data_IF_838553097403
#
_entry.id   IF_838553097403
#
_cell.length_a   1.000
_cell.length_b   1.000
_cell.length_c   1.000
_cell.angle_alpha   90.00
_cell.angle_beta   90.00
_cell.angle_gamma   90.00
#
_symmetry.space_group_name_H-M   'P 1'
#
loop_
_entity.id
_entity.type
_entity.pdbx_description
1 polymer ?
#
# COMPACT_ATOMS: atom_id res chain seq x y z
N UNK A 1 51.65 2.76 6.54
CA UNK A 1 50.47 2.78 5.37
C UNK A 1 49.30 2.33 4.82
N UNK A 2 49.77 1.37 4.77
CA UNK A 2 48.74 0.02 4.73
C UNK A 2 47.01 0.12 5.51
N UNK A 3 47.00 0.62 7.15
CA UNK A 3 45.99 0.72 7.94
C UNK A 3 45.22 1.43 7.26
N UNK A 4 45.62 3.00 7.43
CA UNK A 4 44.90 4.35 7.13
C UNK A 4 44.31 3.77 5.32
N UNK A 5 44.45 3.79 4.54
CA UNK A 5 44.09 3.26 3.64
C UNK A 5 42.97 2.30 3.55
N UNK A 6 42.95 1.04 4.18
CA UNK A 6 41.92 0.11 4.77
C UNK A 6 40.75 0.80 5.64
N UNK A 7 41.07 1.43 6.39
CA UNK A 7 40.11 2.55 7.07
C UNK A 7 39.47 3.66 6.47
N UNK A 8 39.95 3.67 5.30
CA UNK A 8 39.64 4.80 4.30
C UNK A 8 38.74 4.11 3.04
N UNK A 9 38.88 3.29 3.12
CA UNK A 9 38.03 2.05 2.00
C UNK A 9 36.89 1.31 2.72
N UNK A 10 36.87 1.24 3.97
CA UNK A 10 35.77 0.49 4.85
C UNK A 10 34.75 1.72 5.11
N UNK A 11 35.21 3.30 5.51
CA UNK A 11 34.73 4.54 5.36
C UNK A 11 33.70 4.85 3.90
N UNK A 12 34.43 4.47 3.32
CA UNK A 12 33.93 5.28 1.51
C UNK A 12 32.54 3.72 1.51
N UNK A 13 32.83 2.66 2.10
CA UNK A 13 31.94 1.61 1.97
C UNK A 13 30.99 1.87 2.69
N UNK A 14 30.89 1.78 4.14
CA UNK A 14 30.01 2.12 4.60
C UNK A 14 28.75 3.70 4.51
N UNK A 15 30.04 5.02 3.90
CA UNK A 15 29.25 6.17 3.78
C UNK A 15 28.16 5.50 1.92
N UNK A 16 28.69 5.05 1.34
CA UNK A 16 27.90 4.41 0.02
C UNK A 16 26.54 3.57 0.34
N UNK A 17 26.84 2.59 1.14
CA UNK A 17 25.25 1.77 2.12
C UNK A 17 24.84 2.47 2.63
N UNK A 18 25.07 3.35 3.38
CA UNK A 18 24.65 4.37 4.10
C UNK A 18 23.24 5.34 3.27
N UNK A 19 24.00 5.89 2.29
CA UNK A 19 23.14 6.53 1.06
C UNK A 19 22.46 5.58 0.52
N UNK A 20 22.62 4.40 -0.10
CA UNK A 20 21.74 3.17 -0.49
C UNK A 20 20.51 3.33 0.29
N UNK A 21 20.69 2.49 1.55
CA UNK A 21 19.89 2.59 2.82
C UNK A 21 18.99 3.92 2.92
N UNK A 22 19.40 5.20 2.77
CA UNK A 22 18.55 6.38 2.85
C UNK A 22 17.55 6.71 1.93
N UNK A 23 18.11 6.26 0.57
CA UNK A 23 17.53 6.31 -1.00
C UNK A 23 16.33 5.15 -0.87
N UNK A 24 16.89 4.21 -0.01
CA UNK A 24 15.62 3.62 -0.52
C UNK A 24 14.41 3.28 0.84
N UNK A 25 14.72 4.12 1.98
CA UNK A 25 13.80 4.43 2.75
C UNK A 25 12.97 5.77 2.26
N UNK A 26 13.90 6.45 1.72
CA UNK A 26 12.85 7.52 1.19
C UNK A 26 11.75 6.66 -0.07
N UNK A 27 12.56 6.28 -0.97
CA UNK A 27 11.24 5.44 -1.59
C UNK A 27 10.52 4.73 -1.15
N UNK A 28 10.41 3.99 -0.10
CA UNK A 28 9.44 3.42 0.91
C UNK A 28 8.43 4.66 1.77
N UNK A 29 8.74 5.91 1.69
CA UNK A 29 7.74 6.73 2.27
C UNK A 29 7.41 7.06 1.18
N UNK A 30 8.11 7.59 0.08
CA UNK A 30 7.36 8.43 -1.15
C UNK A 30 7.38 7.85 -2.54
N UNK A 31 8.14 7.07 -2.91
CA UNK A 31 8.56 6.46 -3.90
C UNK A 31 6.93 5.20 -4.15
N UNK A 32 6.74 4.26 -3.21
CA UNK A 32 5.57 3.39 -3.29
C UNK A 32 3.97 4.09 -3.65
N UNK A 33 3.98 5.27 -2.81
CA UNK A 33 2.86 6.12 -3.08
C UNK A 33 2.48 6.79 -4.22
N UNK A 34 3.52 6.99 -5.22
CA UNK A 34 3.71 6.64 -6.55
C UNK A 34 2.59 5.76 -7.87
N UNK A 35 3.25 4.70 -7.39
CA UNK A 35 2.55 3.41 -7.79
C UNK A 35 0.79 3.26 -7.08
N UNK A 36 0.76 3.36 -6.14
CA UNK A 36 -0.85 3.45 -5.43
C UNK A 36 -1.42 4.43 -5.95
N UNK A 37 -1.40 6.07 -6.41
CA UNK A 37 -1.63 7.01 -7.00
C UNK A 37 -2.34 6.51 -8.16
N UNK A 38 -1.20 6.31 -8.86
CA UNK A 38 -1.79 5.66 -10.74
C UNK A 38 -2.73 4.83 -10.37
N UNK A 39 -2.67 3.35 -9.64
CA UNK A 39 -3.96 2.60 -9.33
C UNK A 39 -4.97 2.50 -8.95
N UNK A 40 -4.77 3.60 -7.98
CA UNK A 40 -6.25 4.67 -7.72
C UNK A 40 -6.79 5.03 -9.02
N UNK A 41 -6.20 5.40 -9.73
CA UNK A 41 -6.35 6.42 -10.59
C UNK A 41 -7.16 5.52 -11.66
N UNK A 42 -6.39 4.68 -12.24
CA UNK A 42 -7.18 3.30 -12.65
C UNK A 42 -8.22 2.85 -12.08
N UNK A 43 -8.58 2.55 -11.00
CA UNK A 43 -9.65 1.98 -10.67
C UNK A 43 -10.77 2.78 -10.05
N UNK A 44 -10.09 3.71 -9.78
CA UNK A 44 -11.44 5.21 -9.87
C UNK A 44 -12.44 5.13 -11.21
N UNK A 45 -11.47 4.96 -12.62
CA UNK A 45 -12.41 5.42 -13.53
C UNK A 45 -13.17 3.69 -13.89
N UNK A 46 -12.63 2.56 -13.51
CA UNK A 46 -13.35 1.38 -13.43
C UNK A 46 -14.42 1.55 -12.66
N UNK A 47 -14.11 1.53 -11.60
CA UNK A 47 -15.25 1.99 -10.40
C UNK A 47 -16.34 2.73 -10.90
N UNK A 48 -16.21 3.97 -11.39
CA UNK A 48 -17.35 4.94 -12.47
C UNK A 48 -17.55 3.82 -13.35
N UNK A 49 -17.23 3.12 -14.27
CA UNK A 49 -17.83 3.01 -15.29
C UNK A 49 -18.91 1.13 -14.87
N UNK A 50 -18.03 0.82 -13.71
CA UNK A 50 -18.93 -0.25 -13.33
C UNK A 50 -20.21 0.62 -12.40
N UNK A 51 -20.39 1.79 -11.64
CA UNK A 51 -21.58 2.40 -11.09
C UNK A 51 -21.94 2.84 -12.12
N UNK A 52 -21.73 3.47 -13.53
CA UNK A 52 -22.96 3.78 -14.39
C UNK A 52 -23.39 2.52 -15.04
N UNK A 53 -22.95 1.59 -15.19
CA UNK A 53 -23.53 -0.03 -15.66
C UNK A 53 -24.98 -0.45 -15.39
N UNK A 54 -24.47 0.05 -13.65
CA UNK A 54 -25.41 -0.72 -12.69
C UNK A 54 -26.17 0.19 -12.07
N UNK A 55 -26.06 1.45 -11.93
CA UNK A 55 -27.54 2.85 -11.89
C UNK A 55 -28.28 3.44 -12.40
N UNK A 56 -29.51 2.91 -12.63
CA UNK A 56 -30.39 2.70 -13.61
C UNK A 56 -30.28 4.55 -14.04
N UNK A 57 -30.24 4.87 -15.21
CA UNK A 57 -31.03 6.11 -15.69
C UNK A 57 -31.65 6.96 -14.76
N UNK A 58 -31.32 8.21 -13.77
CA UNK A 58 -32.31 9.06 -13.20
C UNK A 58 -33.96 9.24 -13.98
N UNK A 59 -34.78 8.41 -13.80
CA UNK A 59 -36.31 8.62 -13.67
C UNK A 59 -36.81 9.94 -13.12
N UNK A 60 -36.49 10.85 -13.95
CA UNK A 60 -36.96 12.65 -13.05
C UNK A 60 -37.97 12.37 -12.52
N UNK A 61 -37.66 13.34 -11.70
CA UNK A 61 -38.40 14.40 -10.37
C UNK A 61 -40.16 14.04 -10.28
N UNK A 62 -40.21 12.46 -9.29
CA UNK A 62 -41.13 12.70 -8.67
C UNK A 62 -41.67 11.49 -8.29
N UNK A 63 -41.84 11.47 -6.72
CA UNK A 63 -41.98 10.52 -5.77
C UNK A 63 -40.36 9.11 -5.68
N UNK A 64 -39.93 9.53 -4.39
CA UNK A 64 -38.52 8.58 -3.98
C UNK A 64 -39.15 6.94 -4.60
N UNK A 65 -38.80 6.26 -5.65
CA UNK A 65 -38.96 5.18 -5.61
C UNK A 65 -37.95 4.49 -4.70
N UNK A 66 -38.45 3.46 -4.14
CA UNK A 66 -37.65 2.59 -3.24
C UNK A 66 -36.42 1.61 -4.50
N UNK A 67 -35.48 2.40 -4.50
CA UNK A 67 -34.14 1.68 -5.46
C UNK A 67 -34.11 0.32 -4.83
N UNK A 68 -34.59 -0.53 -5.44
CA UNK A 68 -34.22 -1.50 -5.14
C UNK A 68 -32.94 -1.96 -5.37
N UNK A 69 -31.84 -2.44 -4.60
CA UNK A 69 -30.03 -2.66 -5.21
C UNK A 69 -30.18 -3.49 -5.97
N UNK A 70 -29.50 -3.44 -6.76
CA UNK A 70 -29.10 -4.89 -7.75
C UNK A 70 -29.18 -6.09 -6.86
N UNK A 71 -29.19 -7.16 -7.00
CA UNK A 71 -29.44 -8.28 -6.49
C UNK A 71 -28.37 -9.32 -7.63
N UNK A 72 -27.97 -8.88 -8.88
CA UNK A 72 -27.35 -9.60 -9.79
C UNK A 72 -26.14 -8.80 -10.37
N UNK A 73 -25.16 -8.85 -9.06
CA UNK A 73 -24.19 -8.11 -9.40
C UNK A 73 -23.21 -9.55 -9.85
N UNK A 74 -22.06 -8.88 -10.58
CA UNK A 74 -20.67 -9.53 -11.38
C UNK A 74 -19.92 -9.98 -9.67
N UNK A 75 -20.02 -11.28 -10.01
CA UNK A 75 -18.72 -11.96 -8.86
C UNK A 75 -17.00 -11.00 -8.89
N UNK A 76 -17.16 -10.39 -8.03
CA UNK A 76 -15.71 -9.79 -8.19
C UNK A 76 -14.77 -10.59 -8.50
N UNK A 77 -13.66 -10.37 -9.55
CA UNK A 77 -12.59 -10.96 -9.26
C UNK A 77 -11.22 -10.74 -8.44
N UNK A 78 -10.37 -11.78 -7.99
CA UNK A 78 -9.28 -10.62 -7.03
C UNK A 78 -8.58 -9.36 -7.50
N UNK A 79 -8.27 -8.47 -6.75
CA UNK A 79 -7.88 -6.90 -7.85
C UNK A 79 -8.85 -6.03 -7.90
N UNK A 80 -10.21 -6.69 -8.81
CA UNK A 80 -10.92 -5.76 -9.23
C UNK A 80 -11.70 -4.91 -8.27
N UNK A 81 -12.02 -3.12 -8.53
CA UNK A 81 -12.69 -2.29 -7.58
C UNK A 81 -14.15 -3.00 -7.44
N UNK A 82 -14.25 -2.82 -5.96
CA UNK A 82 -15.79 -3.01 -5.23
C UNK A 82 -16.22 -2.10 -4.60
N UNK A 83 -15.58 -1.45 -4.09
CA UNK A 83 -16.14 -0.22 -3.27
C UNK A 83 -15.59 0.92 -3.25
N UNK A 84 -15.90 2.16 -3.13
CA UNK A 84 -15.11 3.42 -2.54
C UNK A 84 -15.50 4.04 -1.16
N UNK A 85 -14.17 3.72 -0.33
CA UNK A 85 -14.39 4.01 1.07
C UNK A 85 -13.76 5.54 1.70
N UNK A 86 -14.78 6.43 1.97
CA UNK A 86 -14.53 7.65 3.01
C UNK A 86 -14.63 7.90 4.09
N UNK A 87 -13.86 8.07 4.70
CA UNK A 87 -13.55 8.56 6.15
C UNK A 87 -12.94 9.99 6.30
N UNK A 88 -13.56 11.25 6.80
CA UNK A 88 -13.51 12.35 6.43
C UNK A 88 -12.75 12.90 7.51
N UNK A 89 -12.87 12.43 8.40
CA UNK A 89 -12.54 12.70 10.27
C UNK A 89 -10.21 12.58 9.56
N UNK A 90 -10.19 11.33 9.26
CA UNK A 90 -8.90 11.00 8.90
C UNK A 90 -8.06 11.39 7.80
N UNK A 91 -9.36 12.21 6.80
CA UNK A 91 -8.72 13.12 5.18
C UNK A 91 -7.80 11.57 4.58
N UNK A 92 -9.14 10.17 4.14
CA UNK A 92 -8.98 9.25 3.41
C UNK A 92 -10.08 8.83 2.73
N UNK A 93 -9.47 8.52 1.46
CA UNK A 93 -10.71 8.44 0.34
C UNK A 93 -10.15 7.63 -0.70
N UNK A 94 -10.39 6.23 -0.76
CA UNK A 94 -9.57 5.25 -1.14
C UNK A 94 -10.96 4.51 -2.46
N UNK A 95 -10.61 3.88 -3.58
CA UNK A 95 -11.24 2.84 -4.27
C UNK A 95 -10.73 1.59 -3.53
N UNK A 96 -11.64 0.64 -2.82
CA UNK A 96 -11.18 -0.70 -2.48
C UNK A 96 -10.85 -1.58 -3.70
N UNK A 97 -10.34 -2.65 -3.41
CA UNK A 97 -10.06 -3.60 -4.17
C UNK A 97 -10.07 -4.98 -3.56
N UNK A 98 -10.55 -6.26 -4.39
CA UNK A 98 -11.43 -7.56 -3.70
C UNK A 98 -9.77 -8.54 -3.42
N UNK A 99 -9.75 -8.81 -2.53
CA UNK A 99 -8.91 -9.73 -1.92
C UNK A 99 -7.97 -8.89 -0.76
N UNK A 100 -6.66 -9.31 -0.02
CA UNK A 100 -5.68 -8.66 0.71
C UNK A 100 -4.48 -9.57 0.38
N UNK A 101 -3.84 -10.38 -0.20
CA UNK A 101 -3.23 -9.88 -0.59
C UNK A 101 -1.84 -9.35 -1.06
N UNK A 102 -0.39 -9.17 -0.63
CA UNK A 102 0.18 -7.83 -0.59
C UNK A 102 0.27 -7.48 -1.89
N UNK A 103 0.16 -7.72 -3.18
CA UNK A 103 -0.08 -7.22 -4.36
C UNK A 103 -1.15 -6.29 -4.99
N UNK A 104 -2.24 -6.94 -3.93
CA UNK A 104 -3.79 -6.14 -4.05
C UNK A 104 -3.65 -4.80 -3.22
N UNK A 105 -3.06 -5.28 -1.88
CA UNK A 105 -2.65 -4.03 -1.03
C UNK A 105 -1.99 -2.89 -1.03
N UNK A 106 -1.42 -2.84 -2.23
CA UNK A 106 -0.35 -2.05 -2.78
C UNK A 106 -1.02 -0.80 -4.13
N UNK A 107 -2.44 -1.50 -4.10
CA UNK A 107 -3.18 -0.70 -4.88
C UNK A 107 -4.24 0.35 -3.98
N UNK A 108 -4.63 -0.37 -3.34
CA UNK A 108 -5.75 0.46 -1.69
C UNK A 108 -5.58 -0.28 -0.58
N UNK A 109 -6.61 -0.41 -0.18
CA UNK A 109 -7.99 -1.62 1.19
C UNK A 109 -8.11 -2.24 -0.33
N UNK A 110 -7.80 -3.13 0.90
CA UNK A 110 -8.54 -4.93 0.13
C UNK A 110 -9.59 -5.14 1.09
N UNK A 111 -10.78 -5.97 0.34
CA UNK A 111 -11.79 -6.44 1.12
C UNK A 111 -11.06 -8.24 1.66
N UNK A 112 -11.78 -8.41 2.71
CA UNK A 112 -11.55 -9.84 2.78
C UNK A 112 -12.52 -11.21 2.39
N UNK A 113 -12.04 -11.92 1.39
CA UNK A 113 -12.80 -12.06 -0.02
C UNK A 113 -14.14 -13.36 0.33
N UNK A 114 -13.70 -13.91 1.89
CA UNK A 114 -14.60 -14.72 2.64
C UNK A 114 -15.45 -13.62 3.65
N UNK A 115 -15.49 -12.84 3.82
CA UNK A 115 -16.60 -11.83 4.18
C UNK A 115 -17.64 -11.15 2.76
N UNK A 116 -18.77 -11.12 3.80
CA UNK A 116 -19.94 -9.88 2.91
C UNK A 116 -19.51 -8.47 2.31
N UNK A 117 -19.78 -8.10 1.45
CA UNK A 117 -18.96 -7.28 0.74
C UNK A 117 -19.83 -5.91 1.27
N UNK A 118 -19.29 -4.91 1.32
CA UNK A 118 -19.36 -3.53 2.24
C UNK A 118 -21.12 -3.59 1.96
N UNK A 119 -22.18 -2.73 2.93
CA UNK A 119 -23.38 -2.28 2.72
C UNK A 119 -24.76 -3.81 2.69
N UNK A 120 -24.11 -4.84 2.95
CA UNK A 120 -24.51 -6.19 2.85
C UNK A 120 -24.26 -6.20 4.45
N UNK A 121 -25.59 -7.74 4.52
CA UNK A 121 -25.66 -8.50 6.02
C UNK A 121 -24.36 -8.53 6.56
N UNK A 122 -23.92 -8.47 7.75
CA UNK A 122 -22.78 -9.45 8.41
C UNK A 122 -21.67 -8.68 8.59
N UNK A 123 -20.43 -8.93 8.72
CA UNK A 123 -19.36 -8.30 9.30
C UNK A 123 -18.10 -8.03 7.67
N UNK A 124 -18.15 -7.03 7.06
CA UNK A 124 -17.47 -7.15 5.86
C UNK A 124 -15.96 -6.26 6.58
N UNK A 125 -15.15 -6.89 5.92
CA UNK A 125 -13.76 -6.81 6.19
C UNK A 125 -12.96 -6.09 5.72
N UNK A 126 -11.92 -5.22 6.15
CA UNK A 126 -10.67 -4.47 4.96
C UNK A 126 -10.02 -4.07 6.06
N UNK A 127 -8.68 -4.81 5.15
CA UNK A 127 -7.25 -4.33 5.47
C UNK A 127 -6.51 -3.26 4.72
N UNK A 128 -6.09 -2.67 5.11
CA UNK A 128 -5.03 -1.26 4.47
C UNK A 128 -3.65 -1.27 5.10
N UNK A 129 -2.84 -0.72 4.50
CA UNK A 129 -1.82 -0.13 4.79
C UNK A 129 -1.63 1.13 5.60
N UNK A 130 -0.56 0.92 6.66
CA UNK A 130 -0.68 2.43 7.69
C UNK A 130 0.52 3.20 7.54
N UNK A 131 1.71 3.05 6.71
CA UNK A 131 2.31 3.59 6.60
C UNK A 131 3.13 3.90 4.71
N UNK A 132 2.74 2.99 3.98
CA UNK A 132 3.30 2.99 2.65
C UNK A 132 2.22 2.90 2.05
N UNK A 133 2.30 3.05 0.63
CA UNK A 133 1.60 2.53 -0.43
C UNK A 133 0.08 3.68 -0.36
N UNK A 134 0.63 4.75 -0.16
CA UNK A 134 -0.31 5.99 0.07
C UNK A 134 -1.22 6.23 1.62
N UNK A 135 -0.38 4.98 2.53
CA UNK A 135 -1.04 4.78 4.21
C UNK A 135 -2.60 5.09 4.31
N UNK A 136 -3.71 4.42 3.35
CA UNK A 136 -4.92 4.80 3.76
C UNK A 136 -5.69 4.88 5.23
N UNK A 137 -4.86 3.49 5.81
CA UNK A 137 -5.14 3.65 7.10
C UNK A 137 -4.18 4.41 8.42
N UNK A 138 -3.18 5.74 7.42
CA UNK A 138 -2.75 5.87 7.98
C UNK A 138 -2.61 6.86 10.02
N UNK A 139 -3.86 7.25 9.52
CA UNK A 139 -4.34 7.76 10.89
C UNK A 139 -5.76 7.50 11.88
N UNK A 140 -5.81 5.72 11.28
CA UNK A 140 -7.01 4.91 12.00
C UNK A 140 -7.41 4.91 13.46
N UNK A 141 -5.93 5.43 13.97
CA UNK A 141 -5.99 5.62 15.62
C UNK A 141 -6.74 6.62 15.79
N UNK A 142 -7.08 7.62 14.99
CA UNK A 142 -7.68 9.01 15.23
C UNK A 142 -9.13 8.72 15.41
N UNK A 143 -9.70 7.91 14.55
CA UNK A 143 -11.28 7.61 14.69
C UNK A 143 -11.93 7.83 15.69
N UNK A 144 -12.62 8.56 16.76
CA UNK A 144 -13.13 8.30 17.72
C UNK A 144 -14.73 7.75 17.78
N UNK A 145 -15.58 6.90 18.81
CA UNK A 145 -17.09 6.69 18.61
C UNK A 145 -17.84 7.45 17.77
N UNK A 146 -18.72 7.31 17.14
CA UNK A 146 -19.45 8.27 16.55
C UNK A 146 -19.09 8.50 15.24
N UNK A 147 -18.12 8.66 14.62
CA UNK A 147 -17.03 9.06 13.60
C UNK A 147 -18.28 8.19 12.55
N UNK A 148 -18.28 9.09 11.20
CA UNK A 148 -19.09 8.69 10.42
C UNK A 148 -18.25 7.81 8.98
N UNK A 149 -18.19 6.85 8.77
CA UNK A 149 -17.39 6.20 7.53
C UNK A 149 -18.40 5.85 6.19
N UNK A 150 -18.56 6.42 4.81
CA UNK A 150 -19.23 6.10 3.89
C UNK A 150 -18.42 5.31 3.16
N UNK A 151 -19.68 4.23 2.84
CA UNK A 151 -18.52 3.15 1.57
C UNK A 151 -19.81 3.31 0.47
N UNK A 152 -19.58 3.83 -0.98
CA UNK A 152 -20.13 3.56 -2.13
C UNK A 152 -19.57 2.25 -2.48
N UNK A 153 -20.73 1.46 -2.60
CA UNK A 153 -20.79 0.01 -4.09
C UNK A 153 -21.66 0.22 -5.17
N UNK A 154 -21.69 -0.89 -5.69
CA UNK A 154 -22.63 -0.92 -7.05
C UNK A 154 -24.29 -0.96 -6.54
N UNK A 155 -24.83 -1.17 -5.04
CA UNK A 155 -25.74 -1.77 -4.48
C UNK A 155 -26.07 -0.41 -4.02
N UNK A 156 -25.33 0.69 -3.80
CA UNK A 156 -25.61 2.05 -3.19
C UNK A 156 -24.87 2.82 -2.10
N UNK A 157 -25.14 3.81 -1.60
CA UNK A 157 -24.35 4.17 -0.75
C UNK A 157 -24.41 3.86 0.68
N UNK A 158 -23.43 3.57 1.40
CA UNK A 158 -23.48 2.89 2.96
C UNK A 158 -22.84 4.07 3.71
N UNK A 159 -23.53 4.02 5.18
CA UNK A 159 -22.99 4.70 6.14
C UNK A 159 -22.72 4.15 7.43
N UNK A 160 -21.74 4.14 8.04
CA UNK A 160 -21.34 3.60 9.25
C UNK A 160 -20.85 3.86 10.12
N UNK A 161 -21.08 3.91 11.51
CA UNK A 161 -21.00 4.69 12.67
C UNK A 161 -19.95 4.00 13.01
N UNK A 162 -18.62 4.39 13.67
CA UNK A 162 -17.33 3.74 14.86
C UNK A 162 -18.01 3.54 15.97
N UNK A 163 -17.69 2.30 16.53
CA UNK A 163 -18.35 1.68 17.56
C UNK A 163 -17.52 2.52 18.48
N UNK A 164 -18.04 2.42 19.75
CA UNK A 164 -17.15 2.42 20.95
C UNK A 164 -16.64 1.38 21.60
N UNK A 165 -15.14 0.85 22.04
CA UNK A 165 -14.82 -0.15 22.31
C UNK A 165 -14.06 0.03 23.88
N UNK A 166 -14.18 0.19 24.76
CA UNK A 166 -13.85 -0.01 25.84
C UNK A 166 -12.96 -1.17 26.83
N UNK A 167 -11.37 -0.38 26.61
CA UNK A 167 -10.62 -1.16 27.23
C UNK A 167 -10.89 -2.15 28.90
N UNK A 168 -10.86 -3.21 28.45
CA UNK A 168 -10.84 -3.79 29.75
C UNK A 168 -10.08 -3.71 30.93
N UNK A 169 -9.08 -2.89 30.96
CA UNK A 169 -7.78 -3.09 31.28
C UNK A 169 -8.09 -1.73 32.18
N UNK A 170 -8.51 -0.91 31.54
CA UNK A 170 -8.60 0.74 32.59
C UNK A 170 -9.78 1.66 31.72
N UNK A 171 -10.52 0.94 31.38
CA UNK A 171 -12.17 1.39 31.31
C UNK A 171 -11.82 2.40 30.44
N UNK A 172 -10.74 2.55 29.51
CA UNK A 172 -10.29 4.13 28.86
C UNK A 172 -11.50 3.60 27.55
N UNK A 173 -11.97 4.98 26.52
CA UNK A 173 -13.20 4.62 25.75
C UNK A 173 -12.32 4.94 24.46
N UNK A 174 -12.31 4.44 23.59
CA UNK A 174 -11.49 4.52 22.39
C UNK A 174 -12.56 4.61 21.10
N UNK A 175 -12.56 4.43 19.78
CA UNK A 175 -13.33 4.16 18.68
C UNK A 175 -12.24 2.76 17.80
N UNK A 176 -10.78 2.63 18.57
CA UNK A 176 -9.94 0.92 18.10
C UNK A 176 -9.49 0.44 18.80
N UNK A 177 -9.20 -0.46 18.94
CA UNK A 177 -8.63 -1.90 19.61
C UNK A 177 -7.29 -2.16 19.03
N UNK A 178 -6.20 -3.00 20.11
CA UNK A 178 -5.22 -3.88 19.27
C UNK A 178 -4.89 -5.41 19.17
N UNK A 179 -5.13 -5.59 18.73
CA UNK A 179 -4.98 -7.24 18.44
C UNK A 179 -3.38 -8.20 18.18
N UNK A 180 -3.84 -9.11 18.44
CA UNK A 180 -2.74 -10.07 17.59
C UNK A 180 -2.67 -10.41 16.37
N UNK A 181 -1.46 -10.12 15.68
CA UNK A 181 -1.62 -10.27 14.13
C UNK A 181 -2.22 -11.65 13.09
N UNK A 182 -2.68 -12.58 14.37
CA UNK A 182 -3.14 -13.60 14.16
C UNK A 182 -4.47 -13.87 14.50
N UNK A 183 -5.12 -12.80 15.11
CA UNK A 183 -6.38 -12.76 15.65
C UNK A 183 -7.07 -12.64 14.75
N UNK A 184 -8.60 -14.12 14.15
CA UNK A 184 -8.92 -14.16 13.04
C UNK A 184 -10.25 -13.78 13.59
N UNK A 185 -10.31 -13.75 14.72
CA UNK A 185 -12.01 -13.36 15.64
C UNK A 185 -12.75 -12.55 15.25
N UNK A 186 -11.93 -11.32 14.40
CA UNK A 186 -12.09 -9.42 14.07
C UNK A 186 -13.10 -9.99 12.91
N UNK A 187 -13.22 -11.05 11.79
CA UNK A 187 -13.56 -11.41 10.74
C UNK A 187 -14.87 -12.53 11.04
N UNK A 188 -15.13 -12.63 11.97
CA UNK A 188 -16.35 -13.55 13.01
C UNK A 188 -17.60 -12.60 12.13
N UNK A 189 -18.87 -13.66 11.61
CA UNK A 189 -19.67 -12.71 10.88
C UNK A 189 -21.23 -12.61 12.45
N UNK A 190 -20.73 -12.97 13.88
CA UNK A 190 -21.53 -13.15 14.74
C UNK A 190 -22.26 -11.49 15.15
N UNK A 191 -21.32 -10.55 14.53
CA UNK A 191 -21.93 -9.07 15.57
C UNK A 191 -22.45 -8.24 14.70
N UNK A 192 -23.34 -8.51 13.41
CA UNK A 192 -24.75 -8.13 12.93
C UNK A 192 -23.72 -7.72 12.11
N UNK A 193 -24.40 -6.23 11.48
CA UNK A 193 -23.71 -5.51 9.86
C UNK A 193 -23.29 -4.47 10.70
N UNK A 194 -21.82 -4.81 9.87
CA UNK A 194 -20.77 -3.91 10.27
C UNK A 194 -19.92 -3.90 9.67
N UNK A 195 -18.48 -3.07 9.23
CA UNK A 195 -17.49 -2.89 9.05
C UNK A 195 -16.49 -2.85 9.54
N UNK A 196 -15.47 -3.56 9.66
CA UNK A 196 -14.17 -3.95 10.21
C UNK A 196 -12.97 -3.52 9.63
N UNK A 197 -12.46 -2.49 10.43
CA UNK A 197 -11.06 -1.86 9.19
C UNK A 197 -10.24 -2.21 10.16
N UNK A 198 -8.80 -2.58 9.41
CA UNK A 198 -7.85 -3.65 10.16
C UNK A 198 -6.51 -2.50 9.70
N UNK A 199 -5.42 -2.16 10.43
CA UNK A 199 -4.18 -2.09 9.53
C UNK A 199 -2.60 -2.35 10.87
N UNK A 200 -1.59 -2.22 10.34
CA UNK A 200 -0.15 -2.66 11.04
C UNK A 200 -0.81 -1.58 12.47
N UNK A 201 0.06 -2.25 13.50
CA UNK A 201 0.21 -1.47 14.31
C UNK A 201 1.45 -1.61 15.82
N UNK A 202 2.34 -0.90 16.21
CA UNK A 202 2.25 0.16 15.80
C UNK A 202 2.97 0.88 14.59
N UNK A 203 3.16 1.79 14.18
CA UNK A 203 3.29 2.77 12.95
C UNK A 203 4.61 2.07 12.71
N UNK A 204 4.90 1.61 11.23
CA UNK A 204 6.24 0.99 11.22
C UNK A 204 6.75 0.03 11.53
N UNK A 205 5.62 -0.90 12.44
CA UNK A 205 5.97 -2.49 12.38
C UNK A 205 4.55 -3.06 12.14
N UNK A 206 4.76 -4.68 11.90
CA UNK A 206 3.84 -5.21 11.91
C UNK A 206 3.68 -6.59 12.65
N UNK A 207 3.56 -5.93 14.44
CA UNK A 207 3.73 -6.79 15.59
C UNK A 207 2.44 -7.00 16.18
N UNK A 208 1.76 -6.51 16.14
CA UNK A 208 0.17 -6.22 16.09
C UNK A 208 -0.47 -5.60 15.12
N UNK A 209 -1.74 -5.47 14.95
CA UNK A 209 -2.73 -4.98 14.21
C UNK A 209 -3.93 -4.36 15.05
N UNK A 210 -4.00 -2.71 14.69
CA UNK A 210 -4.98 -1.95 15.15
C UNK A 210 -6.26 -2.28 14.28
N UNK A 211 -7.57 -2.19 15.21
CA UNK A 211 -8.64 -2.87 14.59
C UNK A 211 -9.67 -1.71 14.80
N UNK A 212 -10.59 -1.11 13.58
CA UNK A 212 -11.90 -0.05 14.18
C UNK A 212 -12.80 -1.03 13.66
N UNK A 213 -13.81 -0.89 14.54
CA UNK A 213 -15.38 -1.91 13.91
C UNK A 213 -16.08 -0.66 13.92
N UNK A 214 -17.38 -0.68 12.82
CA UNK A 214 -18.41 0.56 12.53
C UNK A 214 -19.98 0.10 12.30
N UNK A 215 -20.58 -0.02 12.96
CA UNK A 215 -21.95 -0.43 12.59
C UNK A 215 -22.54 0.12 11.85
N UNK A 216 -23.23 -0.66 10.78
CA UNK A 216 -24.03 0.28 9.54
C UNK A 216 -25.75 1.02 10.21
N UNK A 217 -25.52 2.11 9.56
CA UNK A 217 -26.71 3.31 10.21
C UNK A 217 -27.88 2.97 9.30
N UNK A 218 -27.81 2.43 8.49
CA UNK A 218 -28.91 2.19 7.16
C UNK A 218 -29.56 0.73 6.87
N UNK A 219 -30.38 0.30 6.63
CA UNK A 219 -31.14 -0.81 6.17
C UNK A 219 -30.06 -1.80 5.28
N UNK A 220 -29.55 -2.93 5.49
CA UNK A 220 -28.15 -3.35 4.72
C UNK A 220 -28.95 -3.52 3.16
N UNK A 221 -28.05 -3.58 2.22
CA UNK A 221 -28.97 -4.46 0.40
C UNK A 221 -28.76 -5.85 0.75
N UNK A 222 -29.32 -5.78 -0.16
CA UNK A 222 -29.43 -7.65 -0.47
C UNK A 222 -28.33 -8.20 -0.43
N UNK A 223 -28.37 -9.70 0.19
CA UNK A 223 -26.84 -10.22 0.30
C UNK A 223 -26.33 -10.71 -1.05
N UNK A 224 -25.17 -10.75 -1.25
CA UNK A 224 -25.07 -11.73 -2.89
C UNK A 224 -24.02 -12.97 -2.13
N UNK A 225 -24.27 -13.39 -2.85
CA UNK A 225 -22.81 -15.05 -2.67
C UNK A 225 -21.46 -14.74 -2.60
N UNK A 226 -21.23 -15.16 -1.59
CA UNK A 226 -19.81 -14.93 -0.70
C UNK A 226 -19.23 -16.34 -2.22
N UNK A 227 -17.96 -15.07 -2.90
CA UNK A 227 -17.41 -15.97 -4.15
C UNK A 227 -16.36 -16.97 -3.41
N UNK A 228 -16.02 -18.29 -4.14
CA UNK A 228 -14.68 -19.13 -3.55
C UNK A 228 -13.83 -18.63 -4.71
N UNK A 229 -12.70 -18.34 -4.19
CA UNK A 229 -11.49 -18.26 -4.74
C UNK A 229 -10.86 -19.30 -4.78
N UNK A 230 -10.12 -20.25 -6.11
CA UNK A 230 -9.03 -20.69 -5.43
C UNK A 230 -7.48 -20.59 -5.02
N UNK A 231 -7.24 -21.65 -3.78
CA UNK A 231 -5.90 -20.98 -3.49
C UNK A 231 -6.17 -19.72 -2.61
N UNK A 232 -7.30 -19.57 -2.08
CA UNK A 232 -7.73 -18.21 -1.07
C UNK A 232 -8.24 -18.72 0.35
N UNK A 233 -7.51 -19.34 0.88
CA UNK A 233 -7.80 -20.16 2.39
C UNK A 233 -7.67 -19.13 3.41
N UNK A 234 -8.51 -18.81 4.62
CA UNK A 234 -8.32 -18.47 5.67
C UNK A 234 -7.88 -18.21 6.49
N UNK A 235 -6.66 -19.24 6.25
CA UNK A 235 -5.65 -19.73 6.97
C UNK A 235 -4.66 -18.50 6.40
N UNK A 236 -4.51 -18.38 5.10
CA UNK A 236 -3.67 -17.65 3.94
C UNK A 236 -3.66 -16.16 3.96
N UNK A 237 -4.93 -15.48 4.24
CA UNK A 237 -5.32 -13.99 4.84
C UNK A 237 -4.13 -13.78 5.75
N UNK A 238 -4.07 -14.02 7.04
CA UNK A 238 -3.63 -13.73 7.88
C UNK A 238 -1.64 -14.16 7.61
N UNK A 239 -1.61 -14.88 6.76
CA UNK A 239 0.06 -15.17 6.61
C UNK A 239 0.27 -13.90 5.44
N UNK A 240 -0.50 -13.81 4.33
CA UNK A 240 -0.50 -12.64 3.41
C UNK A 240 -0.24 -11.15 4.02
N UNK A 241 -0.48 -10.53 4.80
CA UNK A 241 -0.43 -9.58 5.89
C UNK A 241 0.94 -9.70 6.82
N UNK A 242 1.49 -11.13 6.96
CA UNK A 242 2.66 -10.95 7.41
C UNK A 242 3.69 -11.39 6.72
N UNK A 243 3.67 -12.21 5.65
CA UNK A 243 4.49 -12.45 4.55
C UNK A 243 5.43 -11.53 3.26
N UNK A 244 6.42 -11.37 2.80
CA UNK A 244 6.84 -10.96 1.48
C UNK A 244 6.35 -11.47 0.80
N UNK A 245 6.43 -10.97 -0.49
CA UNK A 245 6.18 -11.83 -1.57
C UNK A 245 7.50 -12.44 -1.71
N UNK A 246 7.56 -13.53 -1.68
CA UNK A 246 8.83 -14.32 -2.25
C UNK A 246 8.81 -14.94 -4.06
N UNK A 247 7.86 -14.53 -4.54
CA UNK A 247 8.15 -14.67 -6.33
C UNK A 247 8.94 -13.65 -6.50
N UNK A 248 9.02 -12.57 -5.61
CA UNK A 248 9.79 -11.18 -6.39
C UNK A 248 11.47 -11.44 -6.12
N UNK A 249 12.01 -12.49 -5.78
CA UNK A 249 13.06 -13.07 -5.55
C UNK A 249 14.22 -12.98 -6.80
N UNK A 250 13.83 -13.60 -8.10
CA UNK A 250 14.48 -13.57 -9.10
C UNK A 250 14.52 -12.28 -9.67
N UNK A 251 13.44 -11.32 -9.78
CA UNK A 251 13.07 -9.56 -10.44
C UNK A 251 14.53 -8.91 -9.56
N UNK A 252 14.04 -9.02 -8.18
CA UNK A 252 15.03 -8.17 -7.30
C UNK A 252 15.83 -8.54 -7.11
N UNK A 253 16.77 -10.02 -7.81
CA UNK A 253 18.13 -9.89 -8.10
C UNK A 253 18.78 -9.55 -9.81
N UNK A 254 17.49 -9.69 -10.16
CA UNK A 254 18.26 -9.05 -11.80
C UNK A 254 18.36 -7.46 -11.90
N UNK A 255 17.13 -6.72 -11.23
CA UNK A 255 17.83 -5.72 -11.21
C UNK A 255 18.02 -4.88 -10.24
N UNK A 256 18.72 -5.77 -9.15
CA UNK A 256 20.14 -4.86 -8.29
C UNK A 256 21.50 -5.27 -9.12
N UNK A 257 21.39 -6.42 -9.98
CA UNK A 257 22.77 -6.81 -10.47
C UNK A 257 22.77 -5.77 -11.36
N UNK A 258 21.73 -5.49 -12.83
CA UNK A 258 21.49 -4.68 -13.35
C UNK A 258 21.89 -2.95 -13.24
N UNK A 259 21.50 -2.36 -12.32
CA UNK A 259 21.69 -1.72 -11.17
C UNK A 259 23.39 -1.52 -10.99
N UNK A 260 23.66 -2.61 -10.11
CA UNK A 260 25.25 -2.73 -10.20
C UNK A 260 26.30 -2.84 -11.54
N UNK A 261 25.93 -3.10 -12.24
CA UNK A 261 26.52 -3.16 -13.72
C UNK A 261 26.57 -1.70 -14.21
N UNK A 262 25.10 -0.80 -14.13
CA UNK A 262 25.30 0.21 -14.57
C UNK A 262 26.25 1.04 -14.27
N UNK A 263 26.28 1.10 -13.18
CA UNK A 263 26.50 1.82 -12.19
C UNK A 263 28.40 1.74 -12.60
N UNK A 264 29.04 0.27 -12.15
CA UNK A 264 30.25 -0.01 -12.41
C UNK A 264 30.65 0.95 -13.83
N UNK A 265 29.72 0.66 -14.62
CA UNK A 265 30.19 0.83 -16.25
C UNK A 265 29.93 2.42 -16.43
N UNK A 266 29.24 3.17 -15.67
CA UNK A 266 29.34 4.38 -15.47
C UNK A 266 30.35 5.14 -15.03
N UNK A 267 30.82 4.41 -13.80
CA UNK A 267 31.90 4.56 -12.86
C UNK A 267 34.09 4.29 -13.93
N UNK A 268 33.08 3.40 -14.51
CA UNK A 268 34.58 2.59 -15.45
C UNK A 268 34.57 3.79 -16.29
N UNK A 269 33.51 4.20 -17.29
CA UNK A 269 33.51 4.97 -18.25
C UNK A 269 34.08 6.21 -18.47
N UNK A 270 33.54 6.78 -16.94
CA UNK A 270 33.94 7.98 -16.21
C UNK A 270 35.36 8.02 -16.09
N UNK A 271 36.26 6.56 -15.46
CA UNK A 271 37.51 7.02 -15.31
C UNK A 271 38.68 6.44 -16.44
N UNK A 272 38.08 6.01 -17.56
CA UNK A 272 38.45 5.69 -19.04
C UNK A 272 38.81 7.10 -19.34
N UNK A 273 37.50 8.16 -19.34
CA UNK A 273 38.11 9.15 -19.87
C UNK A 273 38.85 10.20 -19.28
N UNK A 274 39.13 10.15 -18.64
CA UNK A 274 39.87 10.69 -17.33
C UNK A 274 41.28 10.37 -16.66
N UNK A 275 42.21 10.06 -17.38
CA UNK A 275 43.47 9.48 -17.00
C UNK A 275 44.60 10.30 -16.55
N UNK A 276 44.25 11.83 -16.83
CA UNK A 276 45.21 12.57 -16.76
C UNK A 276 44.32 13.27 -15.04
N UNK A 277 43.65 13.13 -14.71
CA UNK A 277 42.91 14.19 -13.73
C UNK A 277 43.81 13.59 -12.34
N UNK A 278 44.50 12.27 -12.42
CA UNK A 278 44.66 11.50 -11.33
C UNK A 278 46.25 12.01 -11.04
N UNK A 279 46.98 12.26 -12.03
CA UNK A 279 48.26 12.79 -12.47
C UNK A 279 48.42 14.47 -11.62
N UNK A 280 47.22 15.40 -11.95
CA UNK A 280 47.38 16.31 -11.37
C UNK A 280 47.02 16.78 -10.05
N UNK A 281 46.57 15.96 -9.33
CA UNK A 281 46.21 16.67 -7.98
C UNK A 281 47.16 16.48 -7.09
N UNK A 282 48.11 17.17 -7.52
CA UNK A 282 49.57 18.33 -6.72
C UNK A 282 49.35 19.88 -7.09
N UNK A 283 48.95 20.07 -8.02
CA UNK A 283 48.48 22.07 -8.20
C UNK A 283 47.10 21.95 -8.82
N UNK A 284 46.50 22.72 -7.86
CA UNK A 284 45.69 23.88 -8.50
C UNK A 284 44.15 24.30 -9.31
N UNK A 285 43.38 24.10 -8.66
CA UNK A 285 42.48 24.90 -9.41
C UNK A 285 41.71 24.12 -10.64
N UNK A 286 40.45 23.47 -10.08
CA UNK A 286 39.58 23.00 -11.38
C UNK A 286 38.83 24.35 -11.63
N UNK A 287 39.54 23.74 -13.06
CA UNK A 287 38.81 24.60 -14.55
C UNK A 287 38.05 23.56 -15.25
N UNK A 288 36.71 23.89 -15.68
CA UNK A 288 35.60 23.62 -16.12
C UNK A 288 35.86 22.82 -17.27
N UNK A 289 36.81 22.57 -17.77
CA UNK A 289 37.27 21.23 -18.80
C UNK A 289 36.74 20.08 -19.28
N UNK A 290 36.39 19.25 -18.17
CA UNK A 290 36.38 18.08 -18.42
C UNK A 290 34.99 17.59 -18.44
N UNK A 291 34.47 18.32 -19.22
CA UNK A 291 33.12 18.21 -19.74
C UNK A 291 32.42 16.32 -19.94
N UNK A 292 33.22 15.82 -20.73
CA UNK A 292 32.92 14.53 -20.87
C UNK A 292 33.04 13.73 -19.62
N UNK A 293 33.53 14.07 -18.48
CA UNK A 293 33.50 13.75 -17.06
C UNK A 293 32.33 13.67 -16.48
N UNK A 294 31.50 15.06 -16.23
CA UNK A 294 30.01 15.61 -16.50
C UNK A 294 29.28 14.75 -16.97
N UNK A 295 29.36 14.53 -18.41
CA UNK A 295 28.27 14.53 -19.29
C UNK A 295 27.83 12.71 -19.00
N UNK A 296 29.40 11.97 -18.92
CA UNK A 296 29.51 10.47 -17.96
C UNK A 296 28.11 10.53 -17.21
N UNK A 297 28.45 11.38 -15.81
CA UNK A 297 27.52 11.41 -14.36
C UNK A 297 26.49 11.70 -15.16
N UNK A 298 26.01 12.98 -16.08
CA UNK A 298 24.91 13.22 -16.07
C UNK A 298 23.92 12.60 -16.68
N UNK A 299 24.34 11.62 -17.69
CA UNK A 299 23.77 10.55 -18.34
C UNK A 299 23.82 9.56 -17.60
N UNK A 300 24.46 8.63 -17.18
CA UNK A 300 24.97 7.75 -16.43
C UNK A 300 23.84 7.48 -14.63
N UNK A 301 23.92 8.26 -14.32
CA UNK A 301 23.27 8.90 -13.05
C UNK A 301 21.91 8.54 -12.81
N UNK A 302 21.30 9.37 -14.20
CA UNK A 302 19.55 9.16 -14.31
C UNK A 302 19.26 7.50 -14.02
N UNK A 303 20.27 7.25 -15.09
CA UNK A 303 20.10 5.68 -15.60
C UNK A 303 19.90 4.94 -14.64
N UNK A 304 20.92 4.97 -13.90
CA UNK A 304 20.94 4.09 -12.43
C UNK A 304 20.29 4.34 -11.50
N UNK A 305 20.02 5.63 -11.90
CA UNK A 305 18.35 5.96 -10.48
C UNK A 305 17.14 5.08 -10.88
N UNK A 306 17.11 5.13 -12.11
CA UNK A 306 15.44 4.43 -12.93
C UNK A 306 16.02 2.84 -12.49
N UNK A 307 17.32 2.45 -12.92
CA UNK A 307 17.50 1.23 -12.35
C UNK A 307 17.31 0.56 -11.04
N UNK A 308 17.55 1.44 -10.07
CA UNK A 308 17.55 1.25 -8.80
C UNK A 308 16.34 1.54 -7.99
N UNK A 309 15.19 2.53 -8.99
CA UNK A 309 14.27 2.01 -8.75
C UNK A 309 13.01 1.30 -8.85
N UNK A 310 13.28 0.37 -9.99
CA UNK A 310 12.81 -0.89 -10.45
C UNK A 310 13.47 -1.86 -9.65
N UNK A 311 14.67 -1.89 -8.93
CA UNK A 311 15.19 -2.47 -7.77
C UNK A 311 14.59 -2.80 -6.08
N UNK A 312 14.21 -1.39 -6.20
CA UNK A 312 13.98 -1.11 -5.15
C UNK A 312 12.19 -1.42 -4.99
N UNK A 313 11.54 -1.16 -5.87
CA UNK A 313 10.31 -1.86 -6.26
C UNK A 313 9.74 -3.68 -5.78
N UNK A 314 10.98 -4.35 -6.55
CA UNK A 314 11.16 -5.58 -6.35
C UNK A 314 11.86 -5.91 -4.78
N UNK A 315 12.69 -5.49 -4.65
CA UNK A 315 13.02 -5.25 -2.69
C UNK A 315 11.73 -5.38 -1.66
N UNK A 316 11.34 -4.09 -2.00
CA UNK A 316 9.77 -3.85 -1.27
C UNK A 316 8.70 -4.91 -1.31
N UNK A 317 8.47 -5.71 -2.32
CA UNK A 317 7.69 -6.72 -2.06
C UNK A 317 8.13 -7.76 -1.23
N UNK A 318 9.18 -8.31 -1.30
CA UNK A 318 9.91 -8.98 -0.43
C UNK A 318 10.00 -9.03 1.41
N UNK A 319 9.80 -7.44 1.14
CA UNK A 319 9.75 -7.06 2.74
C UNK A 319 8.42 -7.31 2.98
N UNK A 320 7.81 -7.66 4.66
CA UNK A 320 6.60 -8.30 5.24
C UNK A 320 5.46 -6.95 4.81
N UNK A 321 4.50 -7.25 4.89
CA UNK A 321 3.45 -5.86 4.84
C UNK A 321 3.24 -5.00 5.50
N UNK A 322 4.09 -4.65 6.35
CA UNK A 322 4.48 -4.20 7.95
C UNK A 322 4.86 -2.92 7.69
N UNK A 323 5.76 -2.70 6.15
CA UNK A 323 5.82 -1.30 6.34
C UNK A 323 5.15 0.13 5.21
#
# INVERSE_FOLDING_TARGET
>A
MQLWSVVGAIGRFMMRTGIVILLFVAYQLWGTGLSTARAQDNLTKEFATQIAQFTPPSASTEAQPVVTAPTDLPIPELGDPIARITMKTIDSDFVMVQGVDLKWLQEGPGHFPQTPLPGQPGNASVAGHRTTYQAPFNRIDELVPGDMITVQTLQGTFTYKVDAYIDPNDATTSGHFIVSPNDLSILDQNFGNRLTLMACHPKFSAAQRIVVTATLTSNPAPATPIPSYDGVTTDASADALAGGDSSAWPAAIAWSLLTGLVWFGTWWLARFWTPSLMRKRALRVTRFKDWKFLTTYAIGTPIVLVMMFFAFTNIARLLPASY
#
